data_IF_276725368374
#
_entry.id   IF_276725368374
#
_cell.length_a   1.000
_cell.length_b   1.000
_cell.length_c   1.000
_cell.angle_alpha   90.00
_cell.angle_beta   90.00
_cell.angle_gamma   90.00
#
_symmetry.space_group_name_H-M   'P 1'
#
loop_
_entity.id
_entity.type
_entity.pdbx_description
1 polymer ?
#
# COMPACT_ATOMS: atom_id res chain seq x y z
N UNK A 1 24.67 38.49 5.45
CA UNK A 1 23.59 37.40 5.87
C UNK A 1 22.88 36.92 4.64
N UNK A 2 22.82 36.26 3.75
CA UNK A 2 22.21 35.41 2.81
C UNK A 2 22.73 34.13 2.57
N UNK A 3 22.60 33.07 3.04
CA UNK A 3 23.01 31.75 2.41
C UNK A 3 21.51 31.19 1.83
N UNK A 4 21.08 31.58 0.60
CA UNK A 4 20.29 30.68 0.03
C UNK A 4 20.89 29.12 -0.42
N UNK A 5 20.51 28.24 0.13
CA UNK A 5 20.36 27.11 0.09
C UNK A 5 19.38 26.67 -0.75
N UNK A 6 19.61 26.25 -2.22
CA UNK A 6 19.39 25.70 -2.94
C UNK A 6 19.08 24.86 -2.93
N UNK A 7 18.54 24.07 -2.54
CA UNK A 7 18.48 22.06 -2.50
C UNK A 7 17.88 22.06 -3.69
N UNK A 8 18.83 21.18 -4.74
CA UNK A 8 18.40 20.56 -6.03
C UNK A 8 17.05 20.15 -6.15
N UNK A 9 16.77 20.65 -7.26
CA UNK A 9 15.19 20.17 -7.69
C UNK A 9 16.01 18.73 -8.48
N UNK A 10 16.02 17.52 -7.11
CA UNK A 10 16.24 16.21 -7.97
C UNK A 10 15.43 15.40 -8.17
N UNK A 11 15.67 14.81 -9.39
CA UNK A 11 14.43 13.80 -9.87
C UNK A 11 14.62 12.48 -8.80
N UNK A 12 13.28 12.02 -8.44
CA UNK A 12 13.44 10.60 -7.87
C UNK A 12 12.26 9.87 -7.84
N UNK A 13 11.75 8.78 -7.81
CA UNK A 13 10.70 8.05 -7.51
C UNK A 13 10.59 7.80 -5.81
N UNK A 14 9.14 7.83 -5.53
CA UNK A 14 8.35 7.55 -4.22
C UNK A 14 7.43 6.60 -4.74
N UNK A 15 7.75 4.74 -3.89
CA UNK A 15 6.70 3.69 -3.57
C UNK A 15 6.00 4.05 -2.67
N UNK A 16 4.69 3.97 -2.56
CA UNK A 16 4.04 3.87 -1.50
C UNK A 16 2.87 2.86 -1.45
N UNK A 17 2.47 1.86 -0.29
CA UNK A 17 1.45 0.88 -0.39
C UNK A 17 0.45 1.50 0.59
N UNK A 18 -0.88 1.23 -0.07
CA UNK A 18 -2.05 1.36 0.47
C UNK A 18 -3.07 0.17 0.65
N UNK A 19 -4.04 0.30 2.03
CA UNK A 19 -4.70 -1.06 1.90
C UNK A 19 -6.14 -0.71 2.14
N UNK A 20 -6.55 -1.31 1.33
CA UNK A 20 -7.76 -1.21 0.59
C UNK A 20 -8.86 -2.33 1.21
N UNK A 21 -10.03 -1.57 1.58
CA UNK A 21 -11.14 -3.05 2.53
C UNK A 21 -12.40 -2.99 1.20
N UNK A 22 -13.35 -3.89 1.23
CA UNK A 22 -14.73 -3.14 1.14
C UNK A 22 -15.23 -2.71 2.11
N UNK A 23 -16.56 -1.78 1.70
CA UNK A 23 -17.14 -1.64 2.52
C UNK A 23 -18.15 -2.61 3.27
N UNK A 24 -18.42 -2.64 4.84
CA UNK A 24 -19.18 -3.70 5.18
C UNK A 24 -20.88 -3.31 4.60
N UNK A 25 -21.31 -4.53 4.69
CA UNK A 25 -22.70 -5.27 3.97
C UNK A 25 -23.69 -4.38 4.14
N UNK A 26 -23.29 -2.79 5.49
CA UNK A 26 -24.46 -2.41 6.27
C UNK A 26 -24.65 -1.09 5.54
N UNK A 27 -23.12 -0.73 4.73
CA UNK A 27 -22.89 1.13 4.12
C UNK A 27 -23.88 1.27 2.94
N UNK A 28 -24.77 1.93 2.95
CA UNK A 28 -25.53 2.32 2.12
C UNK A 28 -25.42 2.76 1.14
N UNK A 29 -23.73 3.48 1.29
CA UNK A 29 -23.42 4.13 -0.19
C UNK A 29 -22.99 2.86 -0.70
N UNK A 30 -22.49 1.65 -0.48
CA UNK A 30 -21.92 0.34 -1.28
C UNK A 30 -22.65 0.12 -2.31
N UNK A 31 -22.45 0.34 -3.63
CA UNK A 31 -23.01 -0.29 -4.82
C UNK A 31 -22.98 -1.58 -4.70
N UNK A 32 -23.66 -2.44 -4.80
CA UNK A 32 -23.88 -3.62 -4.71
C UNK A 32 -22.57 -4.58 -5.79
N UNK A 33 -21.55 -4.71 -5.09
CA UNK A 33 -20.50 -5.24 -5.72
C UNK A 33 -20.98 -7.01 -6.40
N UNK A 34 -21.50 -7.26 -7.35
CA UNK A 34 -22.46 -8.88 -7.81
C UNK A 34 -20.67 -9.70 -7.75
N UNK A 35 -19.64 -9.48 -7.69
CA UNK A 35 -18.41 -10.41 -7.28
C UNK A 35 -17.42 -10.59 -8.57
N UNK A 36 -17.83 -10.24 -9.55
CA UNK A 36 -17.19 -10.21 -10.23
C UNK A 36 -16.46 -9.28 -10.95
N UNK A 37 -15.95 -8.00 -10.73
CA UNK A 37 -15.26 -6.91 -11.39
C UNK A 37 -13.83 -7.30 -10.25
N UNK A 38 -12.72 -7.36 -10.79
CA UNK A 38 -11.45 -7.31 -10.32
C UNK A 38 -10.69 -5.93 -10.00
N UNK A 39 -10.43 -5.48 -8.66
CA UNK A 39 -9.61 -4.26 -8.33
C UNK A 39 -8.84 -3.52 -9.71
N UNK A 40 -7.93 -4.16 -10.72
CA UNK A 40 -7.83 -3.43 -11.73
C UNK A 40 -8.56 -2.89 -12.53
N UNK A 41 -9.58 -3.66 -12.58
CA UNK A 41 -10.86 -3.36 -14.18
C UNK A 41 -10.98 -1.40 -13.71
N UNK A 42 -11.32 -1.78 -11.95
CA UNK A 42 -11.46 -0.44 -11.74
C UNK A 42 -10.45 1.00 -11.27
N UNK A 43 -9.28 0.17 -11.54
CA UNK A 43 -8.04 1.19 -10.91
C UNK A 43 -7.25 1.45 -12.61
N UNK A 44 -8.07 1.90 -13.31
CA UNK A 44 -7.92 2.65 -14.61
C UNK A 44 -7.42 3.76 -15.02
N UNK A 45 -7.51 4.68 -13.63
CA UNK A 45 -7.70 5.81 -13.52
C UNK A 45 -5.62 6.18 -13.24
N UNK A 46 -5.32 7.04 -13.40
CA UNK A 46 -4.26 7.92 -13.15
C UNK A 46 -4.41 9.23 -12.06
N UNK A 47 -3.91 8.95 -10.93
CA UNK A 47 -3.97 9.69 -9.47
C UNK A 47 -2.75 10.87 -9.38
N UNK A 48 -2.62 11.90 -8.70
CA UNK A 48 -1.20 12.43 -8.18
C UNK A 48 -1.25 11.52 -7.01
N UNK A 49 -1.50 11.28 -5.84
CA UNK A 49 -1.38 10.82 -4.49
C UNK A 49 -3.02 10.00 -4.18
N UNK A 50 -2.28 9.21 -3.36
CA UNK A 50 -3.30 7.57 -2.66
C UNK A 50 -4.96 8.40 -1.90
N UNK A 51 -4.65 9.75 -1.83
CA UNK A 51 -5.81 10.50 -1.13
C UNK A 51 -6.71 10.76 -2.21
N UNK A 52 -6.13 11.15 -3.79
CA UNK A 52 -6.87 11.90 -4.36
C UNK A 52 -7.71 10.48 -5.54
N UNK A 53 -7.34 9.45 -5.34
CA UNK A 53 -7.66 8.27 -5.34
C UNK A 53 -8.53 7.40 -4.74
N UNK A 54 -8.66 8.11 -3.50
CA UNK A 54 -9.77 7.78 -2.34
C UNK A 54 -10.61 8.02 -2.93
N UNK A 55 -11.05 9.54 -3.08
CA UNK A 55 -12.21 9.85 -3.41
C UNK A 55 -12.99 9.08 -4.49
N UNK A 56 -12.55 8.71 -5.52
CA UNK A 56 -12.94 7.95 -6.91
C UNK A 56 -13.57 6.54 -6.45
N UNK A 57 -12.34 5.92 -5.78
CA UNK A 57 -12.68 4.41 -5.01
C UNK A 57 -13.74 4.39 -3.73
N UNK A 58 -13.69 5.36 -3.15
CA UNK A 58 -14.72 5.54 -2.28
C UNK A 58 -16.46 5.48 -2.73
N UNK A 59 -16.02 6.03 -4.11
CA UNK A 59 -17.54 6.26 -5.20
C UNK A 59 -17.60 4.77 -5.81
N UNK A 60 -16.68 4.00 -5.71
CA UNK A 60 -16.70 2.50 -6.53
C UNK A 60 -16.83 1.44 -5.28
N UNK A 61 -17.34 1.75 -4.57
CA UNK A 61 -17.57 0.96 -3.21
C UNK A 61 -16.22 0.47 -2.83
N UNK A 62 -14.78 1.42 -2.65
CA UNK A 62 -13.99 0.45 -1.70
C UNK A 62 -13.41 1.71 -0.76
N UNK A 63 -12.88 0.99 0.22
CA UNK A 63 -12.49 2.50 1.75
C UNK A 63 -11.23 2.09 1.86
N UNK A 64 -10.74 2.62 1.79
CA UNK A 64 -9.10 2.85 2.63
C UNK A 64 -8.51 3.01 3.75
N UNK A 65 -7.68 2.10 4.71
CA UNK A 65 -7.89 1.58 5.69
C UNK A 65 -7.02 2.88 6.26
N UNK A 66 -7.04 3.78 7.29
CA UNK A 66 -6.08 4.59 7.66
C UNK A 66 -5.18 4.21 8.76
N UNK A 67 -4.36 4.35 8.57
CA UNK A 67 -2.51 4.70 9.35
C UNK A 67 -3.29 5.27 10.95
N UNK A 68 -3.00 5.07 12.35
CA UNK A 68 -2.91 5.72 13.19
C UNK A 68 -2.84 7.10 13.06
N UNK A 69 -2.37 8.25 12.37
CA UNK A 69 -2.43 9.30 11.85
C UNK A 69 -3.08 9.72 10.81
N UNK A 70 -3.52 9.10 10.33
CA UNK A 70 -4.82 9.24 9.50
C UNK A 70 -4.13 9.09 8.01
N UNK A 71 -2.93 8.70 7.72
CA UNK A 71 -2.85 8.50 6.75
C UNK A 71 -3.49 7.40 6.04
N UNK A 72 -3.31 7.59 4.61
CA UNK A 72 -4.14 6.09 3.63
C UNK A 72 -3.41 5.58 2.87
N UNK A 73 -1.79 5.93 3.41
CA UNK A 73 -0.98 5.30 2.51
C UNK A 73 0.36 5.32 3.29
N UNK A 74 0.92 4.10 3.02
CA UNK A 74 2.55 4.13 4.05
C UNK A 74 4.04 3.99 3.33
N UNK A 75 5.03 4.71 3.56
CA UNK A 75 5.99 5.32 2.31
C UNK A 75 6.25 3.52 2.49
N UNK A 76 6.92 2.83 1.35
CA UNK A 76 7.57 1.96 0.99
C UNK A 76 9.32 2.31 0.75
N UNK A 77 9.09 2.85 -0.36
CA UNK A 77 10.13 3.21 -0.89
C UNK A 77 10.64 4.81 -1.23
N UNK A 78 11.55 5.61 -0.67
CA UNK A 78 11.61 6.97 -1.57
C UNK A 78 13.66 6.33 -2.27
N UNK A 79 13.43 6.69 -3.76
CA UNK A 79 14.74 7.16 -4.38
C UNK A 79 15.53 8.36 -4.09
N UNK A 80 15.71 8.68 -3.33
CA UNK A 80 16.77 10.02 -3.93
C UNK A 80 18.21 10.17 -5.03
N UNK A 81 17.46 10.73 -5.90
CA UNK A 81 18.61 10.81 -6.95
C UNK A 81 18.59 9.39 -7.38
N UNK A 82 18.86 9.61 -9.14
CA UNK A 82 18.74 8.76 -9.81
C UNK A 82 20.50 8.35 -10.37
N UNK A 83 20.64 7.46 -9.21
CA UNK A 83 22.49 7.13 -9.18
C UNK A 83 21.61 5.83 -9.25
N UNK A 84 22.10 4.77 -10.45
CA UNK A 84 21.94 3.17 -11.05
C UNK A 84 22.45 2.51 -10.33
N UNK A 85 22.65 2.65 -8.80
CA UNK A 85 23.18 1.87 -7.68
C UNK A 85 21.44 1.09 -7.18
N UNK A 86 20.67 1.99 -7.29
CA UNK A 86 19.03 1.27 -6.95
C UNK A 86 18.11 0.47 -8.32
N UNK A 87 18.72 -0.13 -9.01
CA UNK A 87 18.31 -0.78 -10.06
C UNK A 87 17.19 -1.91 -9.63
N UNK A 88 17.50 -2.85 -8.26
CA UNK A 88 16.82 -3.50 -7.54
C UNK A 88 16.57 -3.33 -5.87
N UNK A 89 15.33 -3.12 -5.23
CA UNK A 89 15.55 -2.62 -4.27
C UNK A 89 14.11 -3.72 -3.87
N UNK A 90 14.30 -4.71 -2.54
CA UNK A 90 13.49 -5.19 -1.65
C UNK A 90 13.15 -4.62 -0.51
N UNK A 91 11.98 -4.35 -0.44
CA UNK A 91 11.48 -3.95 1.45
C UNK A 91 10.69 -4.92 1.70
N UNK A 92 10.91 -5.45 2.98
CA UNK A 92 10.27 -6.63 3.59
C UNK A 92 9.68 -5.70 4.78
N UNK A 93 8.13 -5.75 5.16
CA UNK A 93 7.70 -6.22 6.51
C UNK A 93 7.56 -6.53 7.37
N UNK A 94 7.76 -7.18 8.15
CA UNK A 94 7.38 -8.53 9.30
C UNK A 94 7.07 -8.40 10.41
N UNK A 95 5.58 -9.10 10.71
CA UNK A 95 5.07 -8.93 11.99
C UNK A 95 5.92 -9.13 13.46
N UNK A 96 6.06 -8.19 13.99
CA UNK A 96 6.46 -8.30 15.35
C UNK A 96 8.22 -7.86 15.19
N UNK A 97 8.45 -7.36 13.77
CA UNK A 97 9.78 -7.15 13.63
C UNK A 97 10.11 -5.67 13.73
N UNK A 98 10.62 -5.43 14.14
CA UNK A 98 11.69 -3.81 14.25
C UNK A 98 12.51 -3.55 12.37
N UNK A 99 12.01 -2.64 11.65
CA UNK A 99 12.95 -2.63 10.77
C UNK A 99 13.32 -0.68 10.53
N UNK A 100 13.46 -0.72 11.73
CA UNK A 100 13.93 0.59 11.94
C UNK A 100 15.60 0.92 11.30
N UNK A 101 15.91 -0.02 11.02
CA UNK A 101 17.62 -0.03 10.03
C UNK A 101 17.56 0.12 8.61
N UNK A 102 16.48 0.78 7.79
CA UNK A 102 16.40 0.34 6.52
C UNK A 102 16.97 1.90 5.67
N UNK A 103 17.73 1.72 5.05
CA UNK A 103 18.34 2.51 3.84
C UNK A 103 18.74 3.90 3.98
N UNK A 104 19.01 4.35 5.05
CA UNK A 104 19.75 5.93 5.40
C UNK A 104 18.08 6.37 5.33
N UNK A 105 17.02 5.86 5.61
CA UNK A 105 15.99 6.86 5.58
C UNK A 105 15.01 7.19 4.23
N UNK A 106 15.27 5.94 3.75
CA UNK A 106 15.11 5.52 2.30
C UNK A 106 13.63 4.76 2.34
N UNK A 107 14.00 3.58 2.63
CA UNK A 107 12.60 2.58 2.94
C UNK A 107 12.12 2.88 4.25
N UNK A 108 10.51 2.81 4.14
CA UNK A 108 9.48 3.24 5.18
C UNK A 108 9.92 1.75 6.41
N UNK A 109 9.26 2.21 7.34
CA UNK A 109 9.68 1.05 8.55
C UNK A 109 8.49 -0.09 8.82
N UNK A 110 7.21 0.43 8.07
CA UNK A 110 5.66 -0.37 7.93
C UNK A 110 5.08 -0.45 9.38
N UNK A 111 5.28 0.25 9.95
CA UNK A 111 4.94 0.73 11.74
C UNK A 111 3.22 0.98 10.94
N UNK A 112 2.59 -0.11 11.83
CA UNK A 112 0.93 0.11 11.41
C UNK A 112 0.65 -0.22 10.34
N UNK A 113 1.47 -0.50 9.49
CA UNK A 113 0.92 -1.63 8.20
C UNK A 113 0.53 -2.49 8.32
N UNK A 114 1.30 -3.64 8.63
CA UNK A 114 1.62 -5.05 9.18
C UNK A 114 -0.14 -5.08 10.20
N UNK A 115 -0.38 -4.28 11.35
CA UNK A 115 -1.58 -4.15 12.30
C UNK A 115 -2.79 -4.09 11.49
N UNK A 116 -2.70 -3.35 10.76
CA UNK A 116 -4.11 -2.69 9.50
C UNK A 116 -4.18 -4.08 9.05
N UNK A 117 -3.61 -4.71 8.55
CA UNK A 117 -3.91 -6.12 7.30
C UNK A 117 -4.39 -7.17 7.64
N UNK A 118 -5.68 -6.83 6.90
CA UNK A 118 -6.93 -8.16 7.39
C UNK A 118 -6.51 -9.26 6.38
N UNK A 119 -7.38 -10.24 5.91
CA UNK A 119 -7.09 -11.10 4.90
C UNK A 119 -8.26 -10.96 4.40
N UNK A 120 -9.22 -10.08 4.02
CA UNK A 120 -10.15 -9.35 3.37
C UNK A 120 -9.88 -8.52 2.58
N UNK A 121 -8.49 -7.64 3.31
CA UNK A 121 -8.11 -6.26 2.53
C UNK A 121 -7.25 -6.68 1.38
N UNK A 122 -6.97 -5.53 0.64
CA UNK A 122 -6.32 -5.78 -0.62
C UNK A 122 -5.07 -4.63 -0.55
N UNK A 123 -4.15 -5.01 -0.86
CA UNK A 123 -2.76 -3.67 -0.74
C UNK A 123 -2.69 -3.22 -1.90
N UNK A 124 -2.69 -2.11 -2.20
CA UNK A 124 -1.83 -1.68 -3.67
C UNK A 124 -1.12 -0.57 -3.68
N UNK A 125 -0.05 -1.02 -4.68
CA UNK A 125 0.94 -0.37 -4.85
C UNK A 125 1.15 1.21 -5.76
N UNK A 126 1.55 2.06 -4.69
CA UNK A 126 1.43 3.34 -5.54
C UNK A 126 3.25 3.65 -6.28
N UNK A 127 3.24 4.29 -7.54
CA UNK A 127 4.34 4.16 -7.64
C UNK A 127 4.54 5.68 -8.24
N UNK A 128 5.36 6.88 -7.83
CA UNK A 128 4.78 8.09 -7.88
C UNK A 128 6.53 8.87 -8.33
N UNK A 129 6.55 9.14 -9.78
CA UNK A 129 8.11 10.19 -10.47
C UNK A 129 7.65 11.37 -9.43
N UNK A 130 8.54 11.65 -8.86
CA UNK A 130 9.07 12.96 -8.08
C UNK A 130 9.84 13.81 -9.14
N UNK A 131 9.24 15.35 -8.99
CA UNK A 131 10.53 16.05 -9.85
C UNK A 131 10.07 16.36 -11.83
N UNK A 132 10.43 17.90 -12.28
CA UNK A 132 9.76 17.72 -13.45
C UNK A 132 10.74 17.25 -14.84
N UNK A 133 11.97 16.93 -13.90
CA UNK A 133 13.13 16.20 -14.98
C UNK A 133 13.26 14.77 -14.96
N UNK A 134 12.43 13.64 -14.14
CA UNK A 134 12.93 12.34 -13.94
C UNK A 134 12.18 11.71 -15.24
N UNK A 135 13.73 11.09 -15.60
CA UNK A 135 13.31 10.09 -17.10
C UNK A 135 13.10 9.04 -16.26
N UNK A 136 13.20 8.85 -15.08
CA UNK A 136 12.95 7.42 -13.99
C UNK A 136 11.64 6.95 -14.97
N UNK A 137 12.08 5.65 -15.19
CA UNK A 137 10.70 5.24 -15.74
C UNK A 137 10.71 3.36 -14.47
N UNK A 138 9.70 3.22 -13.81
CA UNK A 138 9.41 2.05 -13.03
C UNK A 138 9.32 1.35 -14.46
N UNK A 139 10.35 0.59 -14.65
CA UNK A 139 10.49 -1.02 -15.58
C UNK A 139 9.09 -1.99 -14.83
N UNK A 140 9.49 -2.26 -13.47
CA UNK A 140 8.20 -3.31 -13.00
C UNK A 140 8.50 -2.91 -11.40
N UNK A 141 7.54 -3.01 -10.78
CA UNK A 141 6.94 -3.21 -9.07
C UNK A 141 6.25 -4.08 -8.64
N UNK A 142 6.66 -4.99 -7.87
CA UNK A 142 5.60 -6.33 -7.36
C UNK A 142 5.42 -6.50 -5.83
N UNK A 143 4.42 -6.74 -5.74
CA UNK A 143 4.27 -6.85 -3.91
C UNK A 143 3.40 -8.31 -4.47
N UNK A 144 4.31 -8.84 -2.62
CA UNK A 144 3.89 -10.40 -2.75
C UNK A 144 3.62 -10.04 -1.15
N UNK A 145 2.51 -10.80 -0.52
CA UNK A 145 1.96 -10.78 0.63
C UNK A 145 1.77 -12.52 1.09
N UNK A 146 2.96 -12.76 2.26
CA UNK A 146 2.90 -14.19 2.71
C UNK A 146 1.99 -13.81 3.82
N UNK A 147 0.73 -15.23 4.43
CA UNK A 147 0.04 -15.30 5.45
C UNK A 147 0.92 -16.50 6.19
N UNK A 148 1.16 -16.05 7.02
CA UNK A 148 1.09 -17.33 8.31
C UNK A 148 -0.04 -17.98 8.56
N UNK A 149 -1.07 -19.11 7.95
CA UNK A 149 -2.11 -19.46 8.65
C UNK A 149 -1.94 -20.28 10.12
N UNK A 150 -2.80 -19.99 10.87
CA UNK A 150 -2.59 -21.17 12.00
C UNK A 150 -2.69 -22.53 11.70
N UNK A 151 -1.97 -23.13 12.21
CA UNK A 151 -2.67 -24.62 11.40
C UNK A 151 -3.80 -25.18 12.23
N UNK A 152 -4.75 -26.20 10.94
CA UNK A 152 -6.04 -26.17 11.25
C UNK A 152 -6.52 -26.30 12.56
N UNK A 153 -7.38 -25.76 13.31
CA UNK A 153 -7.77 -26.32 14.80
C UNK A 153 -8.72 -26.97 14.62
N UNK A 154 -8.53 -28.61 14.60
CA UNK A 154 -8.85 -29.95 14.49
C UNK A 154 -9.98 -30.00 15.37
N UNK A 155 -10.54 -29.11 16.17
CA UNK A 155 -11.26 -29.58 17.40
C UNK A 155 -12.58 -28.28 17.76
N UNK A 156 -13.03 -27.67 16.48
CA UNK A 156 -14.04 -27.44 16.16
C UNK A 156 -15.19 -27.30 15.33
N UNK A 157 -15.54 -28.70 14.76
CA UNK A 157 -16.30 -28.98 13.96
C UNK A 157 -17.68 -29.45 15.05
N UNK A 158 -18.95 -28.68 15.03
CA UNK A 158 -19.99 -28.75 16.06
C UNK A 158 -20.44 -30.45 15.84
N UNK A 159 -20.43 -31.27 16.51
CA UNK A 159 -21.05 -32.11 16.32
C UNK A 159 -22.27 -32.39 15.67
N UNK A 160 -22.89 -32.80 14.60
CA UNK A 160 -24.11 -32.41 14.09
C UNK A 160 -25.04 -34.06 14.85
N UNK A 161 -25.91 -33.55 15.90
CA UNK A 161 -26.75 -35.08 15.67
C UNK A 161 -26.99 -35.93 14.65
N UNK A 162 -26.53 -37.38 14.61
CA UNK A 162 -26.97 -37.86 13.15
C UNK A 162 -28.56 -38.49 13.73
N UNK A 163 -29.51 -37.87 12.84
CA UNK A 163 -30.89 -38.04 13.03
C UNK A 163 -31.10 -40.05 12.74
#
# INVERSE_FOLDING_TARGET
MRVAEGGGDGGGSRFEASILRKPRLNDTRARRWTGGERLQDVLVGTWATPEEAREELVEEGWDFVESADGRVAWVVWRNGAAAGEFEDCKVEWKWGVDTSENDRGRAGNGVGFMDALEASCIVVLWARAEGRQSEDKVGAASIEIEYELPPPNWYELPFWPSY
#
